data_IF_311414418718
#
_entry.id   IF_311414418718
#
_cell.length_a   1.000
_cell.length_b   1.000
_cell.length_c   1.000
_cell.angle_alpha   90.00
_cell.angle_beta   90.00
_cell.angle_gamma   90.00
#
_symmetry.space_group_name_H-M   'P 1'
#
loop_
_entity.id
_entity.type
_entity.pdbx_description
1 polymer ?
#
# COMPACT_ATOMS: atom_id res chain seq x y z
N UNK A 1 -4.70 -33.45 4.27
CA UNK A 1 -6.11 -34.01 3.07
C UNK A 1 -7.38 -32.74 3.18
N UNK A 2 -7.44 -32.17 1.99
CA UNK A 2 -8.69 -30.76 2.09
C UNK A 2 -9.43 -31.65 1.43
N UNK A 3 -10.96 -31.83 2.56
CA UNK A 3 -11.98 -32.58 1.78
C UNK A 3 -13.24 -31.35 1.47
N UNK A 4 -14.26 -31.65 0.40
CA UNK A 4 -15.08 -31.40 0.60
C UNK A 4 -16.01 -30.51 1.38
N UNK A 5 -16.08 -30.69 2.61
CA UNK A 5 -16.56 -30.25 3.99
C UNK A 5 -16.16 -28.66 4.52
N UNK A 6 -14.27 -28.95 4.04
CA UNK A 6 -13.59 -27.59 4.25
C UNK A 6 -13.71 -26.53 3.13
N UNK A 7 -14.53 -26.99 1.92
CA UNK A 7 -14.60 -26.17 1.06
C UNK A 7 -15.86 -25.43 1.43
N UNK A 8 -17.23 -26.06 1.29
CA UNK A 8 -18.02 -25.89 1.99
C UNK A 8 -18.45 -24.66 3.05
N UNK A 9 -17.66 -25.29 4.27
CA UNK A 9 -17.31 -24.40 5.66
C UNK A 9 -16.73 -22.82 5.48
N UNK A 10 -15.48 -22.53 4.06
CA UNK A 10 -14.96 -21.66 3.64
C UNK A 10 -16.13 -20.65 2.65
N UNK A 11 -16.89 -21.31 1.61
CA UNK A 11 -17.76 -20.85 0.87
C UNK A 11 -18.83 -20.20 1.75
N UNK A 12 -19.58 -21.03 3.00
CA UNK A 12 -20.90 -20.46 3.94
C UNK A 12 -20.35 -19.17 5.03
N UNK A 13 -18.81 -19.52 5.15
CA UNK A 13 -18.13 -18.42 6.01
C UNK A 13 -18.53 -16.87 4.84
N UNK A 14 -18.02 -17.48 4.04
CA UNK A 14 -18.24 -15.71 2.52
C UNK A 14 -19.82 -15.22 2.69
N UNK A 15 -20.74 -15.43 3.19
CA UNK A 15 -21.60 -14.93 3.60
C UNK A 15 -21.84 -13.92 4.10
N UNK A 16 -21.88 -14.24 5.32
CA UNK A 16 -22.27 -13.27 6.78
C UNK A 16 -20.58 -12.75 7.21
N UNK A 17 -20.75 -11.68 7.27
CA UNK A 17 -19.91 -11.03 8.16
C UNK A 17 -18.31 -10.10 7.97
N UNK A 18 -18.62 -9.28 8.19
CA UNK A 18 -16.87 -8.43 7.84
C UNK A 18 -16.50 -7.77 6.62
N UNK A 19 -16.91 -7.12 5.66
CA UNK A 19 -15.67 -6.31 4.77
C UNK A 19 -14.95 -5.20 6.30
N UNK A 20 -14.65 -5.71 6.86
CA UNK A 20 -13.57 -5.39 7.74
C UNK A 20 -12.07 -5.64 6.97
N UNK A 21 -11.39 -4.61 6.84
CA UNK A 21 -9.73 -4.74 5.85
C UNK A 21 -9.32 -6.00 6.89
N UNK A 22 -9.39 -7.15 6.66
CA UNK A 22 -8.39 -7.99 7.45
C UNK A 22 -8.98 -9.62 7.41
N UNK A 23 -8.09 -10.44 6.24
CA UNK A 23 -7.70 -11.67 5.90
C UNK A 23 -7.04 -12.32 5.47
N UNK A 24 -5.77 -12.25 6.04
CA UNK A 24 -4.52 -13.23 6.16
C UNK A 24 -4.25 -13.46 4.90
N UNK A 25 -3.12 -12.29 4.24
CA UNK A 25 -1.98 -12.61 3.52
C UNK A 25 -1.71 -11.12 2.67
N UNK A 26 -2.70 -10.22 2.26
CA UNK A 26 -1.85 -9.16 1.46
C UNK A 26 -1.76 -7.93 2.54
N UNK A 27 -0.60 -7.77 2.92
CA UNK A 27 -0.31 -6.47 3.60
C UNK A 27 -0.10 -4.93 2.56
N UNK A 28 -0.64 -5.08 1.76
CA UNK A 28 -1.03 -3.30 1.37
C UNK A 28 -1.61 -2.39 1.26
N UNK A 29 -1.68 -1.85 1.63
CA UNK A 29 -1.85 -0.32 2.19
C UNK A 29 -3.26 -0.36 0.99
N UNK A 30 -4.44 0.58 1.36
CA UNK A 30 -5.57 1.05 0.08
C UNK A 30 -6.34 1.95 0.34
N UNK A 31 -5.73 3.17 0.00
CA UNK A 31 -5.73 4.85 0.16
C UNK A 31 -7.37 4.82 -0.95
N UNK A 32 -8.36 5.66 -0.14
CA UNK A 32 -9.21 6.03 -0.67
C UNK A 32 -9.38 7.62 -1.17
N UNK A 33 -10.46 8.22 -1.87
CA UNK A 33 -10.24 9.60 -2.14
C UNK A 33 -10.26 9.97 -0.92
N UNK A 34 -9.35 11.45 -0.80
CA UNK A 34 -9.33 12.25 0.14
C UNK A 34 -8.52 11.53 1.79
N UNK A 35 -7.96 9.99 1.89
CA UNK A 35 -7.54 9.41 2.80
C UNK A 35 -6.38 10.00 2.69
N UNK A 36 -5.16 9.93 3.82
CA UNK A 36 -4.02 10.31 4.16
C UNK A 36 -3.28 8.93 5.16
N UNK A 37 -2.05 8.56 4.60
CA UNK A 37 -1.75 7.97 5.58
C UNK A 37 -0.18 8.45 6.07
N UNK A 38 0.59 8.22 7.58
CA UNK A 38 1.29 8.80 7.70
C UNK A 38 2.08 7.71 7.88
N UNK A 39 3.50 7.40 7.48
CA UNK A 39 4.04 6.11 7.10
C UNK A 39 5.63 6.76 7.64
N UNK A 40 6.30 5.74 8.34
CA UNK A 40 7.77 5.50 8.35
C UNK A 40 8.26 4.63 7.64
N UNK A 41 9.03 4.94 6.06
CA UNK A 41 9.59 4.19 5.02
C UNK A 41 10.54 2.97 5.88
N UNK A 42 10.42 1.74 5.64
CA UNK A 42 11.36 0.81 6.13
C UNK A 42 12.46 1.18 5.33
N UNK A 43 12.05 1.53 4.14
CA UNK A 43 12.99 1.50 2.94
C UNK A 43 13.58 2.53 2.84
N UNK A 44 15.46 2.24 2.60
CA UNK A 44 16.26 3.50 2.72
C UNK A 44 16.42 4.21 1.50
N UNK A 45 16.58 3.68 0.81
CA UNK A 45 16.72 4.44 -0.46
C UNK A 45 17.88 3.63 -1.31
N UNK A 46 18.59 3.31 -0.64
CA UNK A 46 20.07 2.49 -1.13
C UNK A 46 20.33 1.98 -2.38
N UNK A 47 21.13 1.60 -3.23
CA UNK A 47 21.55 0.93 -4.43
C UNK A 47 21.00 -0.52 -3.12
N UNK A 48 20.36 -1.68 -4.25
CA UNK A 48 20.00 -3.05 -3.66
C UNK A 48 19.06 -2.85 -2.51
N UNK A 49 18.61 -1.54 -2.01
CA UNK A 49 17.33 -2.03 -0.92
C UNK A 49 16.04 -3.30 -1.50
N UNK A 50 16.05 -3.86 -0.76
CA UNK A 50 15.18 -4.81 -0.63
C UNK A 50 13.75 -4.43 -0.25
N UNK A 51 13.76 -3.54 0.39
CA UNK A 51 12.03 -3.14 0.73
C UNK A 51 11.99 -1.67 -0.57
N UNK A 52 12.26 -1.46 -1.18
CA UNK A 52 11.93 -0.73 -2.35
C UNK A 52 12.20 -1.38 -3.82
N UNK A 53 11.17 -1.58 -5.01
CA UNK A 53 11.19 -1.92 -5.88
C UNK A 53 10.24 -1.65 -6.95
N UNK A 54 11.08 -1.33 -8.18
CA UNK A 54 10.23 -1.32 -9.42
C UNK A 54 9.72 -1.97 -10.07
N UNK A 55 8.52 -2.21 -10.83
CA UNK A 55 7.99 -3.69 -11.20
C UNK A 55 6.88 -2.88 -12.05
N UNK A 56 6.58 -4.58 -12.97
CA UNK A 56 5.37 -3.83 -14.75
C UNK A 56 4.50 -4.81 -13.72
N UNK A 57 3.11 -4.02 -13.76
CA UNK A 57 2.02 -5.13 -13.39
C UNK A 57 1.20 -4.82 -14.14
N UNK A 58 -0.06 -5.74 -14.80
CA UNK A 58 -1.06 -5.73 -15.60
C UNK A 58 -1.95 -5.93 -14.97
N UNK A 59 -2.67 -5.44 -14.83
CA UNK A 59 -4.42 -4.74 -13.81
C UNK A 59 -5.61 -5.03 -14.81
N UNK A 60 -6.21 -5.97 -14.75
CA UNK A 60 -7.56 -5.83 -15.82
C UNK A 60 -8.33 -6.65 -14.82
N UNK A 61 -10.12 -6.09 -15.86
CA UNK A 61 -10.84 -6.99 -14.93
C UNK A 61 -11.17 -7.71 -15.46
N UNK A 62 -11.56 -9.08 -14.47
CA UNK A 62 -12.04 -10.63 -15.22
C UNK A 62 -13.20 -10.73 -14.29
N UNK A 63 -14.47 -10.58 -15.25
CA UNK A 63 -15.82 -10.59 -14.27
C UNK A 63 -16.59 -9.58 -13.74
N UNK A 64 -16.12 -9.49 -12.24
CA UNK A 64 -16.84 -8.52 -11.57
C UNK A 64 -15.05 -8.61 -10.43
N UNK A 65 -14.02 -9.09 -10.50
CA UNK A 65 -12.82 -8.61 -9.93
C UNK A 65 -11.73 -8.03 -10.76
N UNK A 66 -11.46 -7.33 -9.85
CA UNK A 66 -10.00 -7.05 -10.48
C UNK A 66 -8.54 -7.90 -10.38
N UNK A 67 -8.16 -8.61 -10.89
CA UNK A 67 -7.07 -9.08 -10.95
C UNK A 67 -5.92 -8.52 -11.48
N UNK A 68 -4.94 -8.85 -10.19
CA UNK A 68 -3.54 -8.24 -11.27
C UNK A 68 -1.94 -8.89 -11.36
N UNK A 69 -1.51 -9.23 -12.19
CA UNK A 69 -0.61 -10.05 -12.91
C UNK A 69 0.96 -9.29 -13.00
N UNK A 70 2.02 -9.85 -12.56
CA UNK A 70 3.27 -9.33 -12.73
C UNK A 70 3.97 -9.92 -14.01
N UNK A 71 4.46 -8.69 -14.76
CA UNK A 71 5.39 -8.81 -15.75
C UNK A 71 6.75 -9.34 -15.27
N UNK A 72 7.28 -10.49 -16.08
CA UNK A 72 8.78 -10.92 -16.10
C UNK A 72 9.69 -10.37 -17.24
N UNK A 73 10.78 -10.78 -17.15
CA UNK A 73 11.75 -10.53 -18.40
C UNK A 73 10.95 -10.88 -19.69
N UNK A 74 10.23 -12.08 -19.65
CA UNK A 74 9.56 -12.76 -20.87
C UNK A 74 7.97 -12.28 -21.22
N UNK A 75 7.50 -11.62 -20.73
CA UNK A 75 6.08 -11.19 -20.12
C UNK A 75 5.33 -11.48 -19.15
N UNK A 76 3.89 -11.25 -19.32
CA UNK A 76 3.32 -11.62 -18.20
C UNK A 76 3.60 -12.95 -17.29
N UNK A 77 3.81 -12.64 -16.10
CA UNK A 77 3.75 -14.43 -15.37
C UNK A 77 2.51 -14.89 -15.24
N UNK A 78 1.24 -14.76 -15.82
CA UNK A 78 0.16 -15.41 -15.57
C UNK A 78 -0.62 -15.16 -17.00
N UNK A 79 -1.90 -15.56 -17.02
CA UNK A 79 -2.80 -15.00 -18.23
C UNK A 79 -3.30 -14.07 -17.99
N UNK A 80 -2.84 -13.10 -18.95
CA UNK A 80 -3.76 -11.70 -19.16
C UNK A 80 -4.37 -11.69 -20.70
N UNK A 81 -5.36 -10.36 -20.62
CA UNK A 81 -6.46 -10.02 -21.61
C UNK A 81 -5.02 -10.23 -22.94
N UNK A 82 -5.56 -10.42 -24.10
CA UNK A 82 -4.52 -9.79 -25.12
C UNK A 82 -4.41 -8.15 -25.19
N UNK A 83 -5.34 -7.56 -24.91
CA UNK A 83 -4.99 -6.01 -24.80
C UNK A 83 -4.38 -5.63 -23.89
N UNK A 84 -4.15 -5.65 -22.58
CA UNK A 84 -3.58 -5.67 -21.33
C UNK A 84 -2.19 -5.16 -21.71
N UNK A 85 -2.29 -4.08 -21.47
CA UNK A 85 -0.54 -2.96 -21.38
C UNK A 85 -0.35 -3.26 -19.66
N UNK A 86 1.09 -3.26 -19.56
CA UNK A 86 1.37 -3.61 -18.01
C UNK A 86 1.95 -2.11 -17.54
N UNK A 87 1.15 -1.79 -16.62
CA UNK A 87 1.84 -0.22 -15.64
C UNK A 87 3.11 -0.60 -15.14
N UNK A 88 3.78 0.24 -15.21
CA UNK A 88 4.99 0.83 -14.45
C UNK A 88 4.79 1.14 -12.74
N UNK A 89 5.33 0.30 -12.13
CA UNK A 89 4.78 0.90 -10.50
C UNK A 89 6.35 0.81 -9.91
N UNK A 90 6.30 0.74 -8.20
CA UNK A 90 7.01 0.88 -7.39
C UNK A 90 6.31 1.04 -6.15
N UNK A 91 6.83 0.14 -5.27
CA UNK A 91 6.20 -0.47 -4.09
C UNK A 91 7.39 0.04 -3.06
N UNK A 92 7.27 0.47 -1.70
CA UNK A 92 7.79 0.06 -0.56
C UNK A 92 7.39 -0.27 0.85
N UNK A 93 7.92 -1.00 1.45
CA UNK A 93 7.38 -1.25 2.98
C UNK A 93 7.79 0.34 3.56
N UNK A 94 6.62 -0.07 4.55
CA UNK A 94 6.31 1.05 5.68
C UNK A 94 5.85 0.52 6.81
N UNK A 95 6.19 1.36 8.19
CA UNK A 95 5.33 1.09 9.10
C UNK A 95 4.43 2.23 8.98
N UNK A 96 3.10 1.79 9.01
CA UNK A 96 1.80 2.69 8.91
C UNK A 96 1.16 3.13 10.13
N UNK A 97 1.72 4.02 11.05
CA UNK A 97 1.37 4.78 12.00
C UNK A 97 -0.14 4.96 12.07
N UNK A 98 -0.74 5.39 11.25
CA UNK A 98 -2.19 6.48 11.37
C UNK A 98 -2.46 6.99 9.91
N UNK A 99 -3.90 6.22 9.75
CA UNK A 99 -4.47 6.26 8.11
C UNK A 99 -6.34 7.45 8.14
N UNK A 100 -5.93 8.43 8.31
CA UNK A 100 -6.72 9.38 8.06
C UNK A 100 -7.71 9.34 6.69
N UNK A 101 -9.33 8.90 7.02
CA UNK A 101 -10.16 8.94 6.33
C UNK A 101 -11.34 9.91 6.35
N UNK A 102 -11.52 10.56 4.91
CA UNK A 102 -12.60 11.67 4.56
C UNK A 102 -14.18 11.17 5.18
N UNK A 103 -14.40 9.84 5.17
CA UNK A 103 -15.68 9.09 5.02
C UNK A 103 -15.63 7.92 6.43
N UNK A 104 -16.26 8.85 7.58
CA UNK A 104 -16.26 7.41 9.05
C UNK A 104 -16.83 5.88 7.98
N UNK A 105 -15.89 4.93 8.25
CA UNK A 105 -16.79 3.38 7.48
C UNK A 105 -16.77 2.49 8.44
N UNK A 106 -15.77 2.60 9.91
CA UNK A 106 -15.76 1.68 10.89
C UNK A 106 -15.70 3.22 12.33
N UNK A 107 -16.85 2.15 12.62
CA UNK A 107 -17.09 3.07 14.36
C UNK A 107 -15.98 3.18 15.24
N UNK A 108 -15.26 2.37 15.22
CA UNK A 108 -13.92 1.89 16.08
C UNK A 108 -12.91 3.88 15.81
N UNK A 109 -12.95 3.89 14.67
CA UNK A 109 -12.24 4.92 14.16
C UNK A 109 -12.87 6.60 15.25
N UNK A 110 -11.12 7.15 15.34
CA UNK A 110 -11.94 8.16 16.33
C UNK A 110 -11.75 9.59 15.56
N UNK A 111 -13.06 10.00 15.50
CA UNK A 111 -13.39 11.68 14.82
C UNK A 111 -12.08 12.55 15.45
N UNK A 112 -11.48 13.19 14.54
CA UNK A 112 -10.32 14.26 14.80
C UNK A 112 -10.80 15.32 13.90
N UNK A 113 -10.28 16.94 13.76
CA UNK A 113 -10.84 17.62 13.54
C UNK A 113 -9.37 18.05 12.40
N UNK A 114 -9.75 18.02 11.09
CA UNK A 114 -8.58 17.92 10.28
C UNK A 114 -7.83 19.35 10.32
N UNK A 115 -6.58 19.69 9.49
CA UNK A 115 -6.48 21.06 9.13
C UNK A 115 -6.80 22.23 8.34
N UNK A 116 -7.72 21.69 7.88
CA UNK A 116 -9.03 22.56 7.07
C UNK A 116 -10.22 22.85 7.74
N UNK A 117 -9.95 22.62 8.88
CA UNK A 117 -11.63 22.18 9.89
C UNK A 117 -12.37 21.30 9.27
N UNK A 118 -11.67 20.41 8.47
CA UNK A 118 -12.87 18.89 8.28
C UNK A 118 -12.58 17.85 9.08
N UNK A 119 -13.90 17.43 9.18
CA UNK A 119 -13.60 16.24 10.22
C UNK A 119 -13.32 14.91 9.38
N UNK A 120 -12.39 14.66 9.80
CA UNK A 120 -11.30 13.13 9.59
C UNK A 120 -11.85 11.72 10.60
N UNK A 121 -11.77 10.74 10.11
CA UNK A 121 -11.78 9.46 11.17
C UNK A 121 -9.93 8.92 10.95
N UNK A 122 -9.63 9.15 12.32
CA UNK A 122 -8.24 8.18 12.61
C UNK A 122 -8.63 6.46 12.60
N UNK A 123 -7.89 6.05 12.06
CA UNK A 123 -7.44 4.61 12.01
C UNK A 123 -5.81 4.34 12.71
N UNK A 124 -5.83 3.98 13.78
CA UNK A 124 -4.49 3.96 14.27
C UNK A 124 -3.89 2.13 13.44
N UNK A 125 -2.92 2.20 12.97
CA UNK A 125 -2.42 0.71 12.49
C UNK A 125 -1.49 0.06 12.73
N UNK A 126 -0.74 0.64 13.33
CA UNK A 126 0.64 0.70 14.10
C UNK A 126 1.04 -0.98 13.15
N UNK A 127 1.26 -1.24 11.89
CA UNK A 127 1.77 -2.23 11.44
C UNK A 127 2.53 -2.25 10.32
N UNK A 128 3.48 -3.14 9.36
CA UNK A 128 4.53 -2.38 8.39
C UNK A 128 3.22 -3.50 7.38
N UNK A 129 3.19 -2.54 6.29
CA UNK A 129 2.05 -2.59 5.06
C UNK A 129 3.38 -2.11 3.91
N UNK A 130 3.18 -2.77 2.34
CA UNK A 130 4.06 -2.36 1.40
C UNK A 130 2.61 -1.24 0.68
N UNK A 131 3.02 -0.46 0.72
CA UNK A 131 2.54 0.63 -0.73
C UNK A 131 3.00 0.85 -1.97
N UNK A 132 2.04 0.01 -2.91
CA UNK A 132 2.33 0.02 -3.98
C UNK A 132 1.66 1.24 -4.93
N UNK A 133 2.47 2.27 -5.55
CA UNK A 133 2.22 3.74 -6.44
C UNK A 133 2.48 3.34 -7.95
N UNK A 134 2.26 4.40 -8.56
CA UNK A 134 2.25 4.39 -9.78
C UNK A 134 3.46 5.88 -10.26
N UNK A 135 4.12 5.84 -11.45
CA UNK A 135 5.49 6.74 -11.17
C UNK A 135 4.50 7.81 -11.75
N UNK A 136 2.98 8.04 -11.89
CA UNK A 136 2.65 8.96 -12.38
C UNK A 136 2.78 9.35 -13.82
N UNK A 137 2.19 10.55 -14.56
CA UNK A 137 2.68 11.43 -15.36
C UNK A 137 4.14 12.21 -15.75
N UNK A 138 5.10 11.41 -16.27
CA UNK A 138 6.27 12.53 -16.16
C UNK A 138 6.81 12.11 -14.78
N UNK A 139 6.88 10.99 -14.24
CA UNK A 139 7.12 10.33 -12.86
C UNK A 139 7.08 11.01 -11.69
N UNK A 140 6.02 12.32 -11.86
CA UNK A 140 5.94 13.07 -10.51
C UNK A 140 5.84 12.37 -9.36
N UNK A 141 5.32 11.53 -9.17
CA UNK A 141 5.10 10.62 -7.71
C UNK A 141 6.14 9.80 -7.70
N UNK A 142 7.06 9.33 -8.09
CA UNK A 142 8.74 9.19 -7.89
C UNK A 142 9.09 9.65 -7.56
N UNK A 143 9.34 11.23 -8.49
CA UNK A 143 10.23 12.78 -7.75
C UNK A 143 10.04 13.34 -6.62
N UNK A 144 8.81 13.13 -5.90
CA UNK A 144 8.04 13.68 -4.95
C UNK A 144 8.83 12.57 -3.72
N UNK A 145 9.14 11.04 -4.01
CA UNK A 145 9.84 10.42 -2.92
C UNK A 145 11.33 10.69 -3.22
N UNK A 146 12.07 10.78 -4.34
CA UNK A 146 13.13 11.41 -4.64
C UNK A 146 13.22 12.56 -3.87
N UNK A 147 12.57 13.61 -3.91
CA UNK A 147 12.99 14.71 -3.32
C UNK A 147 13.20 14.33 -1.82
N UNK A 148 12.38 14.03 -1.10
CA UNK A 148 12.43 13.77 0.34
C UNK A 148 13.84 12.47 0.58
N UNK A 149 13.91 11.59 -0.31
CA UNK A 149 15.74 11.24 -0.19
C UNK A 149 16.45 12.34 -0.06
N UNK A 150 16.02 13.15 -1.47
CA UNK A 150 17.53 13.50 -1.45
C UNK A 150 17.72 15.33 -0.17
N UNK A 151 16.41 15.28 0.19
CA UNK A 151 16.44 16.34 1.46
C UNK A 151 16.97 15.76 2.96
N UNK A 152 16.57 14.27 3.05
CA UNK A 152 17.14 13.65 4.06
C UNK A 152 18.32 13.01 4.08
N UNK A 153 19.14 12.72 2.95
CA UNK A 153 19.78 11.55 2.57
C UNK A 153 19.44 9.95 2.80
N UNK A 154 18.52 9.77 3.30
CA UNK A 154 18.24 8.19 3.41
C UNK A 154 16.32 8.52 4.05
N UNK A 155 15.50 7.38 3.23
CA UNK A 155 14.00 7.57 3.22
C UNK A 155 13.54 6.87 4.42
N UNK A 156 13.80 6.66 5.17
CA UNK A 156 13.62 5.79 6.71
C UNK A 156 13.95 6.88 8.13
N UNK A 157 14.51 8.26 7.71
CA UNK A 157 14.77 9.16 8.87
C UNK A 157 13.28 9.67 9.60
N UNK A 158 12.09 9.47 8.93
CA UNK A 158 11.31 10.31 9.54
C UNK A 158 10.00 9.95 9.15
N UNK A 159 8.62 10.69 9.32
CA UNK A 159 7.40 10.29 9.14
C UNK A 159 6.93 11.40 7.46
N UNK A 160 6.49 10.08 6.26
CA UNK A 160 6.02 10.93 5.70
C UNK A 160 4.65 10.90 5.49
N UNK A 161 3.91 12.25 4.72
CA UNK A 161 2.49 11.68 4.37
C UNK A 161 2.63 11.56 3.32
N UNK A 162 1.15 10.72 2.54
CA UNK A 162 0.56 9.86 1.33
C UNK A 162 -0.89 10.23 1.40
N UNK A 163 -0.97 11.36 0.40
CA UNK A 163 -2.18 11.19 0.44
C UNK A 163 -2.82 10.95 -1.20
N UNK A 164 -4.04 10.35 -1.19
CA UNK A 164 -4.58 10.06 -2.28
C UNK A 164 -6.02 11.20 -2.43
N UNK A 165 -5.93 11.68 -3.74
CA UNK A 165 -6.88 12.35 -4.40
C UNK A 165 -7.56 11.69 -5.56
N UNK A 166 -8.33 12.21 -5.46
CA UNK A 166 -9.30 11.75 -6.92
C UNK A 166 -10.02 10.53 -6.81
N UNK A 167 -10.65 9.54 -7.64
CA UNK A 167 -11.05 8.33 -8.13
C UNK A 167 -10.90 8.19 -9.60
N UNK A 168 -10.77 6.50 -9.59
CA UNK A 168 -10.89 5.88 -11.31
C UNK A 168 -9.62 6.96 -11.80
N UNK A 169 -9.77 7.03 -13.10
CA UNK A 169 -8.44 7.76 -13.96
C UNK A 169 -7.77 9.00 -12.93
N UNK A 170 -8.66 9.53 -12.39
CA UNK A 170 -7.73 10.93 -11.89
C UNK A 170 -7.28 10.87 -10.54
N UNK A 171 -7.28 9.70 -9.87
CA UNK A 171 -6.39 9.24 -8.84
C UNK A 171 -4.49 9.59 -9.10
N UNK A 172 -4.77 10.79 -8.16
CA UNK A 172 -3.41 11.36 -7.76
C UNK A 172 -2.45 10.95 -6.43
N UNK A 173 -1.25 10.25 -6.12
CA UNK A 173 -1.17 10.98 -5.14
C UNK A 173 0.08 12.09 -4.82
N UNK A 174 0.28 12.09 -3.63
CA UNK A 174 1.04 12.97 -3.12
C UNK A 174 1.58 12.56 -2.03
N UNK A 175 3.19 12.78 -2.11
CA UNK A 175 4.02 12.18 -1.17
C UNK A 175 5.03 13.53 -0.61
N UNK A 176 4.68 13.60 0.88
CA UNK A 176 5.33 14.54 1.48
C UNK A 176 5.92 14.23 2.65
N UNK A 177 7.41 14.85 2.56
CA UNK A 177 8.06 14.77 4.24
C UNK A 177 7.31 15.61 5.68
N UNK A 178 7.03 15.60 6.43
CA UNK A 178 6.70 15.97 7.48
C UNK A 178 7.30 16.16 9.43
N UNK A 179 7.24 16.97 9.71
CA UNK A 179 7.47 17.68 10.92
C UNK A 179 7.36 16.82 12.36
N UNK A 180 6.49 15.51 11.67
CA UNK A 180 6.13 14.59 12.70
C UNK A 180 7.51 13.71 13.30
N UNK A 181 7.53 14.42 14.98
CA UNK A 181 8.32 12.77 15.38
C UNK A 181 7.69 11.80 15.69
N UNK A 182 7.59 10.69 14.82
CA UNK A 182 7.32 9.20 15.35
C UNK A 182 8.32 8.95 15.16
N UNK A 183 8.59 7.37 15.56
CA UNK A 183 9.74 6.43 15.43
C UNK A 183 9.06 4.91 15.15
N UNK A 184 9.30 4.29 14.80
CA UNK A 184 8.80 2.59 14.58
C UNK A 184 9.41 1.99 16.03
N UNK A 185 8.04 1.49 16.75
CA UNK A 185 8.67 0.92 18.22
C UNK A 185 9.46 -0.21 17.94
N UNK A 186 10.33 -0.36 19.29
CA UNK A 186 11.80 -1.08 19.24
C UNK A 186 11.38 -2.58 19.25
N UNK A 187 9.83 -3.12 19.54
CA UNK A 187 9.58 -4.43 19.61
C UNK A 187 8.88 -5.19 17.98
N UNK A 188 9.01 -3.39 16.89
CA UNK A 188 8.59 -3.63 15.89
C UNK A 188 9.66 -3.67 14.40
N UNK A 189 11.10 -2.49 15.82
CA UNK A 189 11.50 -2.63 14.88
C UNK A 189 12.75 -3.85 14.30
N UNK A 190 12.67 -4.92 15.44
CA UNK A 190 13.37 -6.19 15.41
C UNK A 190 12.65 -6.65 14.58
N UNK A 191 11.56 -6.65 13.78
CA UNK A 191 10.74 -7.63 12.99
C UNK A 191 10.99 -7.32 12.03
N UNK A 192 11.69 -6.16 11.12
CA UNK A 192 12.15 -5.70 10.01
C UNK A 192 12.69 -6.69 9.00
N UNK A 193 13.58 -7.22 9.82
CA UNK A 193 14.39 -8.73 9.19
C UNK A 193 13.59 -9.56 8.99
N UNK A 194 12.41 -9.74 8.81
CA UNK A 194 11.68 -10.74 9.01
C UNK A 194 10.71 -10.57 8.08
N UNK A 195 10.90 -9.69 7.12
CA UNK A 195 9.70 -8.45 5.97
C UNK A 195 9.98 -9.33 4.87
N UNK A 196 9.61 -10.12 4.23
CA UNK A 196 10.38 -10.50 2.60
C UNK A 196 10.64 -8.93 1.82
N UNK A 197 10.98 -9.80 0.73
CA UNK A 197 11.60 -8.10 -0.49
C UNK A 197 10.32 -7.98 -0.84
N UNK A 198 10.25 -6.53 -1.31
CA UNK A 198 9.25 -6.30 -2.19
C UNK A 198 8.59 -7.11 -3.31
N UNK A 199 9.96 -8.03 -4.26
CA UNK A 199 10.11 -8.62 -5.51
C UNK A 199 8.99 -9.93 -5.17
N UNK A 200 9.43 -10.51 -3.76
CA UNK A 200 8.90 -12.19 -3.37
C UNK A 200 7.61 -11.16 -2.94
N UNK A 201 7.17 -10.34 -2.05
CA UNK A 201 5.72 -10.31 -1.83
C UNK A 201 4.72 -10.16 -2.89
N UNK A 202 5.00 -9.30 -4.52
CA UNK A 202 4.34 -8.91 -5.24
C UNK A 202 4.18 -10.28 -5.81
N UNK A 203 5.38 -11.15 -6.31
CA UNK A 203 4.68 -12.63 -6.84
C UNK A 203 4.02 -13.63 -6.24
N UNK A 204 4.19 -13.25 -4.95
CA UNK A 204 3.36 -13.95 -3.89
C UNK A 204 1.61 -13.96 -4.18
N UNK A 205 1.58 -12.49 -4.37
CA UNK A 205 -0.16 -12.15 -4.27
C UNK A 205 -1.06 -12.23 -5.55
#
# INVERSE_FOLDING_TARGET
MSGIKSIQERASRSTSSERSNSGGLRKEIWLRDGDQAFIIPVATGDDDDPFLEEYWMHTFRDENTFKSILSGPDGPLGVVPPDSKPQHRFAFWTYVTEVFHSERRIDSWESITGPSGKTMYKEVVNDFRILPLTFGRGNYIWNQLVDVYNDWGFLNKGVVRVRRTGAGLDTTYTITATTKEDEIPEDRYNTIGDLQSVKDYMMET
#
